data_IF_054015395890
#
_entry.id   IF_054015395890
#
_cell.length_a   1.000
_cell.length_b   1.000
_cell.length_c   1.000
_cell.angle_alpha   90.00
_cell.angle_beta   90.00
_cell.angle_gamma   90.00
#
_symmetry.space_group_name_H-M   'P 1'
#
loop_
_entity.id
_entity.type
_entity.pdbx_description
1 polymer ?
#
# COMPACT_ATOMS: atom_id res chain seq x y z
N UNK A 1 32.39 -0.40 44.13
CA UNK A 1 30.79 -1.89 44.15
C UNK A 1 29.59 -0.89 43.03
N UNK A 2 29.40 -1.76 42.13
CA UNK A 2 28.30 -1.37 41.01
C UNK A 2 27.15 -1.65 41.47
N UNK A 3 26.85 -0.31 41.69
CA UNK A 3 24.97 0.73 41.40
C UNK A 3 24.29 -0.15 41.25
N UNK A 4 24.42 -0.70 39.85
CA UNK A 4 23.46 -1.61 39.11
C UNK A 4 22.97 -3.18 39.87
N UNK A 5 23.06 -3.99 40.33
CA UNK A 5 23.13 -5.25 40.52
C UNK A 5 21.90 -5.52 40.98
N UNK A 6 21.20 -4.58 41.58
CA UNK A 6 19.84 -4.79 41.83
C UNK A 6 18.52 -3.56 41.61
N UNK A 7 18.44 -3.23 40.61
CA UNK A 7 18.17 -2.59 40.07
C UNK A 7 17.29 -3.22 39.28
N UNK A 8 15.74 -3.35 39.00
CA UNK A 8 15.09 -4.20 38.11
C UNK A 8 14.34 -3.07 37.43
N UNK A 9 14.51 -2.70 35.76
CA UNK A 9 14.30 -1.81 34.92
C UNK A 9 12.36 -2.44 34.35
N UNK A 10 11.68 -1.86 34.26
CA UNK A 10 10.24 -1.79 34.22
C UNK A 10 10.27 -2.82 32.53
N UNK A 11 9.40 -3.64 32.88
CA UNK A 11 9.33 -4.53 31.22
C UNK A 11 8.49 -3.35 30.33
N UNK A 12 8.36 -3.98 28.89
CA UNK A 12 7.33 -3.33 27.80
C UNK A 12 5.81 -3.47 28.41
N UNK A 13 5.38 -4.39 28.36
CA UNK A 13 3.81 -4.73 29.17
C UNK A 13 3.60 -3.96 30.56
N UNK A 14 4.51 -3.74 31.23
CA UNK A 14 4.06 -2.92 32.57
C UNK A 14 4.23 -1.66 31.78
N UNK A 15 4.91 -1.34 31.17
CA UNK A 15 4.93 0.76 30.55
C UNK A 15 3.78 0.81 29.35
N UNK A 16 2.95 -0.42 28.72
CA UNK A 16 2.36 0.20 28.02
C UNK A 16 0.73 -0.25 29.02
N UNK A 17 0.89 -1.47 30.15
CA UNK A 17 -0.77 -0.74 30.53
C UNK A 17 -0.26 0.62 31.62
N UNK A 18 0.49 0.98 32.18
CA UNK A 18 0.88 2.53 32.32
C UNK A 18 0.20 3.66 32.09
N UNK A 19 1.00 3.51 30.30
CA UNK A 19 0.64 4.55 29.20
C UNK A 19 -0.76 4.51 28.34
N UNK A 20 -1.78 2.93 28.94
CA UNK A 20 -2.93 3.27 28.59
C UNK A 20 -4.20 3.85 29.78
N UNK A 21 -3.46 3.58 31.22
CA UNK A 21 -4.26 4.11 32.49
C UNK A 21 -3.89 5.79 31.93
N UNK A 22 -2.61 6.18 31.86
CA UNK A 22 -2.71 7.45 31.75
C UNK A 22 -3.08 8.20 30.47
N UNK A 23 -3.55 7.38 29.26
CA UNK A 23 -4.30 7.85 28.38
C UNK A 23 -5.55 7.95 28.20
N UNK A 24 -6.27 7.03 28.91
CA UNK A 24 -7.47 7.10 29.98
C UNK A 24 -8.16 7.85 30.48
N UNK A 25 -7.14 8.36 31.58
CA UNK A 25 -6.73 9.79 32.42
C UNK A 25 -6.94 10.94 31.77
N UNK A 26 -6.77 10.89 30.75
CA UNK A 26 -6.21 12.61 29.84
C UNK A 26 -7.26 12.28 28.85
N UNK A 27 -7.74 11.64 28.19
CA UNK A 27 -8.47 11.67 26.73
C UNK A 27 -9.53 11.43 27.62
N UNK A 28 -10.55 11.25 28.76
CA UNK A 28 -11.59 10.99 28.67
C UNK A 28 -12.43 12.52 29.53
N UNK A 29 -11.62 13.27 30.24
CA UNK A 29 -12.40 14.57 30.50
C UNK A 29 -11.99 15.61 29.06
N UNK A 30 -11.26 15.32 28.84
CA UNK A 30 -10.47 16.05 27.08
C UNK A 30 -12.01 15.74 26.40
N UNK A 31 -12.27 14.84 26.04
CA UNK A 31 -13.53 14.19 25.01
C UNK A 31 -14.73 14.87 25.83
N UNK A 32 -14.96 14.87 27.41
CA UNK A 32 -16.26 15.17 28.58
C UNK A 32 -16.29 16.77 27.54
N UNK A 33 -15.13 17.66 27.76
CA UNK A 33 -15.38 18.95 27.55
C UNK A 33 -15.57 19.42 26.38
N UNK A 34 -14.70 18.73 25.34
CA UNK A 34 -14.71 18.84 23.57
C UNK A 34 -16.14 18.56 23.47
N UNK A 35 -17.15 17.66 23.83
CA UNK A 35 -18.21 17.29 23.40
C UNK A 35 -19.69 18.08 24.27
N UNK A 36 -19.22 18.89 25.66
CA UNK A 36 -19.93 20.75 26.26
C UNK A 36 -19.92 21.42 25.35
N UNK A 37 -18.81 21.73 24.31
CA UNK A 37 -18.32 22.84 23.99
C UNK A 37 -18.73 23.26 22.67
N UNK A 38 -18.16 22.35 21.91
CA UNK A 38 -18.73 21.66 20.55
C UNK A 38 -17.91 20.57 19.68
N UNK A 39 -18.91 19.71 18.98
CA UNK A 39 -18.05 18.17 18.51
C UNK A 39 -17.37 18.54 17.49
N UNK A 40 -17.81 19.23 16.45
CA UNK A 40 -16.52 19.62 15.49
C UNK A 40 -14.89 20.12 15.99
N UNK A 41 -15.07 20.25 17.30
CA UNK A 41 -14.09 21.31 18.26
C UNK A 41 -13.06 19.84 17.89
N UNK A 42 -13.01 18.85 18.10
CA UNK A 42 -12.03 17.63 18.62
C UNK A 42 -11.29 17.36 17.66
N UNK A 43 -11.45 17.70 16.49
CA UNK A 43 -10.51 17.45 15.40
C UNK A 43 -9.53 18.70 14.89
N UNK A 44 -9.94 19.82 15.56
CA UNK A 44 -9.38 20.77 14.87
C UNK A 44 -7.96 21.01 15.67
N UNK A 45 -6.81 21.97 15.26
CA UNK A 45 -5.66 21.75 15.51
C UNK A 45 -5.53 22.49 17.12
N UNK A 46 -6.23 23.43 17.35
CA UNK A 46 -5.88 24.47 18.45
C UNK A 46 -6.51 22.83 19.93
N UNK A 47 -7.89 22.30 19.55
CA UNK A 47 -7.94 21.35 20.70
C UNK A 47 -6.60 20.29 20.36
N UNK A 48 -5.89 20.64 19.70
CA UNK A 48 -4.89 19.27 19.77
C UNK A 48 -3.61 20.00 20.09
N UNK A 49 -3.49 21.34 20.40
CA UNK A 49 -2.35 22.26 20.92
C UNK A 49 -2.84 22.58 22.50
N UNK A 50 -4.13 21.89 22.77
CA UNK A 50 -4.61 21.92 24.24
C UNK A 50 -4.34 20.70 25.08
N UNK A 51 -5.10 19.69 24.02
CA UNK A 51 -4.17 18.01 24.63
C UNK A 51 -3.13 17.81 25.09
N UNK A 52 -2.20 18.56 23.80
CA UNK A 52 -0.18 18.71 24.13
C UNK A 52 -0.05 19.14 25.56
N UNK A 53 -0.53 20.76 25.56
CA UNK A 53 -0.51 21.35 26.51
C UNK A 53 -0.54 20.61 27.93
N UNK A 54 -2.10 20.12 28.34
CA UNK A 54 -2.24 19.63 29.23
C UNK A 54 -1.60 18.44 29.68
N UNK A 55 -1.10 17.41 28.47
CA UNK A 55 -0.18 16.16 28.66
C UNK A 55 0.99 16.72 28.87
N UNK A 56 1.73 17.85 28.74
CA UNK A 56 3.02 18.48 29.06
C UNK A 56 3.16 18.99 30.67
N UNK A 57 1.92 19.51 30.45
CA UNK A 57 1.67 19.71 32.39
C UNK A 57 1.66 18.40 33.46
N UNK A 58 0.67 17.74 32.83
CA UNK A 58 0.28 16.56 33.51
C UNK A 58 1.49 15.91 33.82
N UNK A 59 2.78 15.33 32.55
CA UNK A 59 3.91 14.82 32.38
C UNK A 59 5.04 15.49 33.43
N UNK A 60 5.26 16.51 33.00
CA UNK A 60 6.10 17.18 33.74
C UNK A 60 5.98 17.26 35.26
N UNK A 61 4.68 17.96 35.57
CA UNK A 61 4.15 18.46 37.24
C UNK A 61 4.40 16.65 37.90
N UNK A 62 4.00 15.88 37.27
CA UNK A 62 3.79 14.44 38.42
C UNK A 62 5.06 13.60 37.82
N UNK A 63 6.46 13.77 37.15
CA UNK A 63 7.50 13.37 36.82
C UNK A 63 8.50 14.39 37.90
N UNK A 64 8.54 15.58 38.37
CA UNK A 64 8.97 16.06 38.62
C UNK A 64 8.57 16.50 40.12
N UNK A 65 7.55 15.42 40.75
CA UNK A 65 7.30 15.42 42.33
C UNK A 65 7.90 14.32 43.14
N UNK A 66 7.48 14.29 43.75
CA UNK A 66 8.15 13.45 45.00
C UNK A 66 7.45 11.95 44.44
N UNK A 67 7.00 12.06 43.96
CA UNK A 67 6.04 10.41 42.83
C UNK A 67 7.04 9.50 42.17
N UNK A 68 7.69 10.97 41.46
CA UNK A 68 8.55 10.60 40.20
C UNK A 68 8.13 9.97 38.78
N UNK A 69 6.67 9.95 38.65
CA UNK A 69 5.82 8.86 37.68
C UNK A 69 4.85 9.64 37.81
N UNK A 70 3.62 9.37 36.51
CA UNK A 70 2.28 9.78 36.06
C UNK A 70 1.50 8.46 36.90
N UNK A 71 0.48 8.99 37.42
CA UNK A 71 -0.98 8.14 37.95
C UNK A 71 -0.64 6.94 37.30
N UNK A 72 -0.98 6.74 36.14
CA UNK A 72 -0.70 5.58 35.28
C UNK A 72 0.38 4.27 35.78
N UNK A 73 1.59 5.31 35.81
CA UNK A 73 3.12 4.81 36.25
C UNK A 73 2.94 3.96 37.74
N UNK A 74 2.68 4.84 38.84
CA UNK A 74 2.56 4.70 40.10
C UNK A 74 1.08 4.03 40.04
N UNK A 75 0.39 3.52 39.48
CA UNK A 75 -0.51 2.75 39.44
C UNK A 75 -0.06 1.51 39.70
N UNK A 76 0.93 0.64 38.43
CA UNK A 76 1.37 0.10 37.73
C UNK A 76 2.88 -0.36 38.41
N UNK A 77 3.24 0.80 39.87
CA UNK A 77 4.26 0.24 40.83
C UNK A 77 5.69 0.99 39.89
N UNK A 78 5.62 1.78 39.01
CA UNK A 78 7.43 1.66 38.36
C UNK A 78 6.97 3.36 38.80
N UNK A 79 8.77 3.57 38.49
CA UNK A 79 9.14 5.19 38.86
C UNK A 79 10.26 5.79 37.67
N UNK A 80 10.25 6.55 36.69
CA UNK A 80 11.24 7.02 36.13
C UNK A 80 11.94 8.08 37.03
N UNK A 81 13.34 7.45 37.20
CA UNK A 81 14.30 8.24 37.64
C UNK A 81 15.43 8.38 36.85
N UNK A 82 16.31 9.55 36.76
CA UNK A 82 17.49 9.92 36.44
C UNK A 82 18.56 8.13 35.80
N UNK A 83 19.42 8.57 35.07
CA UNK A 83 20.70 7.48 35.33
C UNK A 83 21.16 6.94 36.61
N UNK A 84 21.81 7.86 37.74
CA UNK A 84 22.10 7.64 39.08
C UNK A 84 20.81 7.21 39.52
N UNK A 85 20.02 7.06 39.12
CA UNK A 85 18.62 6.84 39.83
C UNK A 85 17.86 7.46 41.01
N UNK A 86 18.35 9.05 40.90
CA UNK A 86 17.79 10.53 41.49
C UNK A 86 16.01 11.12 40.88
N UNK A 87 15.04 11.17 41.48
CA UNK A 87 13.91 11.61 41.54
C UNK A 87 14.37 12.92 39.99
N UNK A 88 13.12 13.09 39.22
CA UNK A 88 13.78 13.99 38.20
C UNK A 88 13.34 15.64 38.77
N UNK A 89 14.43 16.73 38.42
CA UNK A 89 13.63 17.97 38.51
C UNK A 89 12.78 18.21 37.29
N UNK A 90 12.06 19.40 37.21
CA UNK A 90 11.68 20.12 36.49
C UNK A 90 12.09 19.67 34.94
N UNK A 91 13.38 20.86 34.99
CA UNK A 91 14.20 20.67 33.55
C UNK A 91 14.51 19.43 32.75
N UNK A 92 14.64 18.22 33.78
CA UNK A 92 14.90 16.75 32.94
C UNK A 92 13.48 16.24 32.82
N UNK A 93 12.41 16.96 33.24
CA UNK A 93 11.36 16.34 33.10
C UNK A 93 10.38 16.93 31.80
N UNK A 94 10.70 17.87 31.54
CA UNK A 94 10.45 19.02 30.20
C UNK A 94 11.22 18.45 29.42
N UNK A 95 12.12 18.15 29.67
CA UNK A 95 13.59 17.55 28.31
C UNK A 95 12.92 16.30 27.89
N UNK A 96 12.28 15.64 28.80
CA UNK A 96 12.03 13.90 28.84
C UNK A 96 10.90 14.07 28.12
N UNK A 97 9.33 14.89 28.17
CA UNK A 97 8.47 15.23 27.30
C UNK A 97 8.69 15.46 26.25
N UNK A 98 9.69 16.77 25.80
CA UNK A 98 9.49 16.67 24.33
C UNK A 98 10.37 16.28 23.55
N UNK A 99 11.06 14.99 24.32
CA UNK A 99 11.94 14.10 23.67
C UNK A 99 10.72 12.92 23.00
N UNK A 100 9.73 12.73 23.68
CA UNK A 100 8.33 11.72 23.82
C UNK A 100 7.89 12.14 22.85
N UNK A 101 7.63 13.68 22.83
CA UNK A 101 6.56 14.05 21.61
C UNK A 101 7.53 13.30 20.11
N UNK A 102 8.88 13.93 19.92
CA UNK A 102 9.29 13.41 18.51
C UNK A 102 9.11 11.42 18.33
N UNK A 103 9.50 11.01 19.90
CA UNK A 103 9.56 8.92 19.37
C UNK A 103 8.00 8.73 19.22
N UNK A 104 7.11 9.61 19.56
CA UNK A 104 5.51 9.00 18.80
C UNK A 104 5.38 9.36 17.97
N UNK A 105 5.62 10.74 17.73
CA UNK A 105 5.29 11.01 16.35
C UNK A 105 6.02 10.24 15.27
N UNK A 106 7.35 10.17 15.58
CA UNK A 106 7.95 9.11 14.87
C UNK A 106 7.15 7.54 14.42
N UNK A 107 6.50 7.09 15.55
CA UNK A 107 5.57 5.74 15.60
C UNK A 107 4.59 5.84 15.26
N UNK A 108 3.50 7.18 14.91
CA UNK A 108 2.57 7.47 14.59
C UNK A 108 2.18 7.86 13.14
N UNK A 109 3.20 8.60 12.89
CA UNK A 109 3.17 8.88 11.63
C UNK A 109 3.04 8.03 10.40
N UNK A 110 4.29 7.04 10.50
CA UNK A 110 3.79 5.64 9.87
C UNK A 110 2.73 4.96 9.43
N UNK A 111 2.18 5.00 10.81
CA UNK A 111 0.74 4.29 11.06
C UNK A 111 0.01 5.12 10.71
N UNK A 112 -0.24 6.59 10.43
CA UNK A 112 -1.18 7.12 9.49
C UNK A 112 -1.11 7.56 8.12
N UNK A 113 0.65 7.32 7.18
CA UNK A 113 0.30 6.66 6.23
C UNK A 113 0.02 5.60 5.66
N UNK A 114 0.51 4.73 5.90
CA UNK A 114 -0.20 3.45 5.87
C UNK A 114 -1.49 3.50 6.28
N UNK A 115 -2.57 3.89 6.88
CA UNK A 115 -3.91 3.91 6.81
C UNK A 115 -4.33 4.67 5.32
N UNK A 116 -3.27 5.60 5.28
CA UNK A 116 -3.79 5.92 3.56
C UNK A 116 -3.21 5.37 2.35
N UNK A 117 -2.27 4.36 2.64
CA UNK A 117 -1.67 3.68 1.54
C UNK A 117 -2.62 1.79 1.85
N UNK A 118 -3.82 1.70 2.92
CA UNK A 118 -3.85 0.33 2.97
C UNK A 118 -4.29 -0.68 1.81
N UNK A 119 -4.15 0.27 0.79
CA UNK A 119 -4.48 -0.72 -0.55
C UNK A 119 -3.04 -1.21 -1.48
N UNK A 120 -2.30 -0.46 -1.13
CA UNK A 120 -1.06 -0.64 -1.97
C UNK A 120 0.65 -0.81 -1.36
N UNK A 121 0.84 -1.55 -1.14
CA UNK A 121 2.39 -1.75 -0.98
C UNK A 121 3.00 -1.72 -2.54
N UNK A 122 3.19 -0.57 -3.13
CA UNK A 122 3.26 -0.55 -4.40
C UNK A 122 5.16 -0.15 -4.42
N UNK A 123 5.42 0.48 -3.27
CA UNK A 123 7.28 0.75 -3.42
C UNK A 123 8.09 0.59 -2.66
N UNK A 124 8.95 0.16 -2.60
CA UNK A 124 10.21 -0.39 -1.66
C UNK A 124 10.57 0.32 -0.29
N UNK A 125 10.50 1.97 -0.53
CA UNK A 125 10.33 2.83 0.36
C UNK A 125 9.34 2.55 1.35
N UNK A 126 8.14 2.16 1.04
CA UNK A 126 7.40 1.91 2.23
C UNK A 126 8.09 1.14 3.85
N UNK A 127 8.45 0.09 3.46
CA UNK A 127 9.36 -0.87 4.34
C UNK A 127 10.46 0.14 4.96
N UNK A 128 10.77 1.25 4.41
CA UNK A 128 11.68 2.10 5.16
C UNK A 128 10.84 2.31 6.64
N UNK A 129 9.59 3.14 6.26
CA UNK A 129 9.09 3.54 7.11
C UNK A 129 8.14 2.33 8.26
N UNK A 130 8.57 1.20 8.58
CA UNK A 130 8.21 0.21 9.07
C UNK A 130 9.46 -0.13 9.76
N UNK A 131 10.62 0.01 9.62
CA UNK A 131 11.79 0.33 10.19
C UNK A 131 11.80 1.49 11.19
N UNK A 132 11.52 2.33 10.80
CA UNK A 132 11.42 3.48 11.55
C UNK A 132 10.28 2.98 12.96
N UNK A 133 9.38 2.70 12.42
CA UNK A 133 8.18 2.70 13.44
C UNK A 133 8.38 1.35 14.50
N UNK A 134 9.57 0.33 14.76
CA UNK A 134 10.04 -0.72 14.83
C UNK A 134 11.46 -0.31 16.03
N UNK A 135 11.70 0.62 15.57
CA UNK A 135 13.28 1.42 16.71
C UNK A 135 12.60 1.19 18.02
N UNK A 136 11.69 2.05 18.37
CA UNK A 136 11.75 2.37 19.78
C UNK A 136 11.19 1.01 20.32
N UNK A 137 10.52 0.19 19.49
CA UNK A 137 10.22 -1.28 20.25
C UNK A 137 11.68 -2.36 20.50
N UNK A 138 12.79 -2.26 19.36
CA UNK A 138 13.92 -2.40 19.21
C UNK A 138 14.72 -2.32 20.49
N UNK A 139 14.95 -0.61 20.55
CA UNK A 139 15.72 -0.07 21.74
C UNK A 139 15.21 -0.93 22.86
N UNK A 140 13.90 -0.87 23.15
CA UNK A 140 12.84 -1.44 24.30
C UNK A 140 13.60 -2.69 24.49
N UNK A 141 13.29 -3.63 23.84
CA UNK A 141 13.87 -5.19 24.22
C UNK A 141 15.29 -5.61 24.17
N UNK A 142 16.34 -4.98 23.29
CA UNK A 142 18.01 -4.95 22.72
C UNK A 142 18.80 -4.49 24.14
N UNK A 143 17.60 -3.04 24.50
CA UNK A 143 18.65 -2.27 25.23
C UNK A 143 18.68 -3.17 26.93
N UNK A 144 19.41 -2.81 27.78
CA UNK A 144 19.64 -3.61 29.40
C UNK A 144 18.47 -2.88 30.16
N UNK A 145 18.89 -1.25 30.08
CA UNK A 145 18.24 -0.39 31.00
C UNK A 145 16.74 -0.29 30.53
N UNK A 146 16.38 -0.87 28.99
CA UNK A 146 15.15 -1.06 28.62
C UNK A 146 14.90 0.46 28.28
N UNK A 147 15.53 1.59 27.84
CA UNK A 147 15.20 2.77 27.34
C UNK A 147 14.23 2.74 26.25
N UNK A 148 13.96 3.62 25.72
CA UNK A 148 13.08 3.94 24.63
C UNK A 148 13.69 4.99 24.49
N UNK A 149 13.76 5.36 22.97
CA UNK A 149 14.40 6.74 22.05
C UNK A 149 14.40 8.12 23.39
N UNK A 150 13.20 8.37 23.80
CA UNK A 150 13.22 9.30 24.52
C UNK A 150 13.60 9.09 25.53
N UNK A 151 13.42 8.11 26.49
CA UNK A 151 14.38 7.79 27.67
C UNK A 151 15.85 7.84 27.69
N UNK A 152 16.47 7.28 25.98
CA UNK A 152 17.34 7.54 26.30
C UNK A 152 18.06 9.03 26.14
N UNK A 153 17.33 9.92 25.53
CA UNK A 153 17.94 11.30 25.34
C UNK A 153 17.82 12.02 26.43
N UNK A 154 16.99 11.68 27.04
CA UNK A 154 16.74 12.39 28.29
C UNK A 154 17.39 12.16 29.32
N UNK A 155 18.50 11.04 29.01
CA UNK A 155 19.22 10.53 30.49
C UNK A 155 18.23 9.71 31.49
N UNK A 156 17.27 9.29 31.18
CA UNK A 156 16.25 8.36 32.33
C UNK A 156 16.19 7.30 32.35
N UNK A 157 15.45 6.43 33.22
CA UNK A 157 15.50 5.24 33.10
C UNK A 157 14.04 4.89 33.88
N UNK A 158 13.26 3.87 33.53
CA UNK A 158 11.84 3.56 34.24
C UNK A 158 12.26 2.05 34.94
N UNK A 159 12.50 2.31 36.73
CA UNK A 159 12.31 1.52 37.35
C UNK A 159 11.39 0.92 38.00
N UNK A 160 11.21 -0.94 37.81
CA UNK A 160 9.97 -1.10 38.80
C UNK A 160 10.25 -1.13 40.21
N UNK A 161 9.51 -0.47 41.19
CA UNK A 161 9.58 -0.35 42.41
C UNK A 161 9.15 -1.39 43.27
N UNK A 162 7.93 -2.03 42.39
CA UNK A 162 7.47 -3.02 43.28
C UNK A 162 7.05 -4.53 42.88
N UNK A 163 8.14 -4.92 41.87
CA UNK A 163 8.20 -5.96 41.25
C UNK A 163 7.86 -7.13 42.34
N UNK A 164 8.96 -7.49 43.27
CA UNK A 164 9.30 -8.44 44.46
C UNK A 164 8.32 -8.71 45.50
N UNK A 165 7.43 -7.67 45.15
CA UNK A 165 6.62 -7.51 47.18
C UNK A 165 5.16 -7.25 46.80
N UNK A 166 4.20 -7.01 45.98
CA UNK A 166 2.92 -7.28 46.01
C UNK A 166 2.02 -8.46 44.87
N UNK A 167 1.49 -9.59 45.48
CA UNK A 167 0.45 -10.44 44.37
C UNK A 167 -0.35 -9.67 43.58
N UNK A 168 -1.49 -8.89 44.12
CA UNK A 168 -2.22 -7.96 43.45
C UNK A 168 -1.93 -6.77 42.55
N UNK A 169 -0.62 -6.83 42.29
CA UNK A 169 -0.07 -6.25 41.71
C UNK A 169 0.61 -6.84 40.39
N UNK A 170 0.94 -8.13 40.59
CA UNK A 170 1.24 -9.67 39.31
C UNK A 170 -0.27 -9.47 38.51
N UNK A 171 -1.41 -9.59 39.57
CA UNK A 171 -2.45 -9.33 39.10
C UNK A 171 -2.78 -8.93 37.76
N UNK A 172 -2.71 -7.41 38.58
CA UNK A 172 -3.10 -6.22 37.05
C UNK A 172 -2.11 -6.16 36.01
N UNK A 173 -0.94 -6.45 36.44
CA UNK A 173 -0.37 -6.54 35.62
C UNK A 173 -0.19 -7.67 34.47
N UNK A 174 -0.58 -8.63 34.72
CA UNK A 174 -1.34 -9.89 34.11
C UNK A 174 -2.41 -9.63 33.00
N UNK A 175 -3.77 -9.33 33.76
CA UNK A 175 -4.63 -8.74 33.39
C UNK A 175 -4.52 -7.89 32.12
N UNK A 176 -4.02 -6.66 32.63
CA UNK A 176 -3.94 -5.63 31.66
C UNK A 176 -2.65 -5.88 30.47
N UNK A 177 -1.75 -6.94 30.72
CA UNK A 177 -0.98 -7.50 29.42
C UNK A 177 -2.27 -8.17 28.36
N UNK A 178 -2.75 -9.28 29.03
CA UNK A 178 -4.03 -9.80 28.24
C UNK A 178 -4.47 -8.71 27.87
N UNK A 179 -5.31 -7.95 27.84
CA UNK A 179 -6.40 -6.64 27.24
C UNK A 179 -5.51 -6.19 26.36
N UNK A 180 -4.19 -5.72 26.85
CA UNK A 180 -3.29 -5.16 25.24
C UNK A 180 -2.85 -6.07 24.19
N UNK A 181 -2.67 -7.14 24.62
CA UNK A 181 -2.55 -8.26 23.42
C UNK A 181 -4.13 -8.48 23.33
N UNK A 182 -5.16 -8.57 23.66
CA UNK A 182 -6.42 -8.49 22.94
C UNK A 182 -6.89 -7.95 21.90
N UNK A 183 -6.54 -6.00 22.60
CA UNK A 183 -6.84 -5.46 21.69
C UNK A 183 -6.22 -5.23 20.35
N UNK A 184 -4.57 -5.20 20.21
CA UNK A 184 -3.92 -6.02 18.74
C UNK A 184 -4.67 -6.88 18.27
N UNK A 185 -4.77 -7.51 19.04
CA UNK A 185 -5.43 -9.00 18.19
C UNK A 185 -6.56 -8.24 17.03
N UNK A 186 -7.92 -7.73 18.10
CA UNK A 186 -8.56 -7.64 17.18
C UNK A 186 -8.42 -6.50 16.32
N UNK A 187 -7.39 -5.39 16.88
CA UNK A 187 -7.30 -4.24 15.69
C UNK A 187 -6.60 -5.11 14.11
N UNK A 188 -5.57 -6.29 14.44
CA UNK A 188 -5.16 -6.79 13.41
C UNK A 188 -6.21 -7.65 12.48
N UNK A 189 -7.24 -8.29 13.58
CA UNK A 189 -8.18 -9.12 12.89
C UNK A 189 -9.31 -8.00 12.26
N UNK A 190 -9.27 -6.39 12.70
CA UNK A 190 -10.66 -6.17 12.11
C UNK A 190 -9.89 -5.54 10.85
N UNK A 191 -7.97 -5.23 10.89
CA UNK A 191 -7.80 -4.91 9.39
C UNK A 191 -7.33 -6.34 8.69
N UNK A 192 -6.87 -7.21 9.18
CA UNK A 192 -7.09 -8.50 8.13
C UNK A 192 -8.42 -8.74 7.42
N UNK A 193 -9.89 -8.72 8.03
CA UNK A 193 -11.28 -8.47 7.64
C UNK A 193 -11.13 -7.47 6.55
N UNK A 194 -11.03 -6.31 6.99
CA UNK A 194 -11.05 -5.54 5.66
C UNK A 194 -10.07 -5.56 4.50
N UNK A 195 -9.14 -5.84 4.57
CA UNK A 195 -8.34 -6.48 3.57
C UNK A 195 -9.09 -7.48 2.63
N UNK A 196 -9.54 -8.74 3.67
CA UNK A 196 -10.58 -9.16 3.28
C UNK A 196 -11.31 -9.36 2.10
N UNK A 197 -12.15 -8.57 3.02
CA UNK A 197 -13.40 -7.77 2.46
C UNK A 197 -13.59 -6.74 1.07
N UNK A 198 -12.44 -6.26 1.01
CA UNK A 198 -11.94 -5.39 -0.12
C UNK A 198 -11.58 -6.12 -0.91
N UNK A 199 -11.01 -7.11 -0.61
CA UNK A 199 -10.25 -7.55 -1.83
C UNK A 199 -11.22 -8.47 -2.58
N UNK A 200 -12.60 -8.90 -1.80
CA UNK A 200 -13.41 -10.22 -2.24
C UNK A 200 -14.85 -9.84 -2.87
N UNK A 201 -15.35 -8.28 -2.68
CA UNK A 201 -16.98 -8.55 -3.21
C UNK A 201 -17.07 -7.13 -4.24
N UNK A 202 -16.87 -5.98 -4.25
CA UNK A 202 -17.43 -4.80 -4.67
C UNK A 202 -17.19 -4.36 -5.97
N UNK A 203 -16.02 -4.72 -6.30
CA UNK A 203 -15.69 -4.17 -7.92
C UNK A 203 -16.08 -4.51 -9.21
N UNK A 204 -16.94 -5.74 -8.89
CA UNK A 204 -18.02 -6.21 -10.16
C UNK A 204 -19.64 -5.48 -9.84
N UNK A 205 -19.95 -4.79 -8.69
CA UNK A 205 -20.97 -4.36 -9.10
C UNK A 205 -21.16 -2.58 -9.08
N UNK A 206 -20.25 -2.00 -8.30
CA UNK A 206 -19.87 -0.52 -8.41
C UNK A 206 -19.89 0.00 -10.09
N UNK A 207 -20.77 1.12 -10.00
CA UNK A 207 -21.00 2.15 -11.28
C UNK A 207 -20.55 2.96 -10.96
N UNK A 208 -19.74 3.46 -11.79
CA UNK A 208 -18.82 4.85 -11.73
C UNK A 208 -19.46 6.45 -12.69
N UNK A 209 -19.78 7.38 -12.31
CA UNK A 209 -20.26 8.21 -12.88
C UNK A 209 -18.57 8.79 -13.87
N UNK A 210 -18.67 8.96 -15.11
CA UNK A 210 -17.85 9.44 -15.65
C UNK A 210 -18.56 10.40 -16.97
N UNK A 211 -17.46 11.31 -17.29
CA UNK A 211 -18.24 12.27 -17.80
C UNK A 211 -17.43 12.17 -19.68
N UNK A 212 -18.58 11.65 -20.50
CA UNK A 212 -17.94 11.74 -21.86
C UNK A 212 -17.30 13.10 -22.31
N UNK A 213 -17.56 14.35 -21.94
CA UNK A 213 -17.56 15.77 -22.63
C UNK A 213 -18.79 15.75 -23.39
N UNK A 214 -19.59 15.42 -23.65
CA UNK A 214 -19.96 15.48 -25.44
C UNK A 214 -19.14 15.34 -26.09
N UNK A 215 -17.58 14.34 -26.05
CA UNK A 215 -16.53 14.67 -26.88
C UNK A 215 -17.17 13.09 -28.06
N UNK A 216 -17.74 13.19 -29.26
CA UNK A 216 -17.67 12.15 -29.89
C UNK A 216 -16.67 11.11 -30.67
N UNK A 217 -15.33 11.42 -30.05
CA UNK A 217 -14.54 10.39 -30.23
C UNK A 217 -14.53 9.75 -28.93
N UNK A 218 -14.79 9.99 -27.90
CA UNK A 218 -15.08 9.45 -26.39
C UNK A 218 -16.09 8.81 -26.45
N UNK A 219 -16.93 8.85 -26.76
CA UNK A 219 -18.34 7.79 -26.93
C UNK A 219 -18.07 6.97 -28.05
N UNK A 220 -17.05 7.41 -28.66
CA UNK A 220 -16.87 6.00 -30.24
C UNK A 220 -16.04 5.04 -29.35
N UNK A 221 -15.23 5.47 -29.27
CA UNK A 221 -13.98 4.71 -28.03
C UNK A 221 -14.63 3.75 -27.00
N UNK A 222 -15.39 4.35 -26.07
CA UNK A 222 -15.75 4.02 -25.12
C UNK A 222 -16.83 2.84 -25.45
N UNK A 223 -18.01 2.78 -26.31
CA UNK A 223 -18.75 2.09 -27.63
C UNK A 223 -18.00 0.82 -27.72
N UNK A 224 -16.22 1.03 -28.46
CA UNK A 224 -15.54 -0.08 -28.45
C UNK A 224 -15.03 -0.29 -27.38
N UNK A 225 -14.69 -0.22 -26.15
CA UNK A 225 -14.35 -0.61 -25.48
C UNK A 225 -15.17 -1.58 -24.52
N UNK A 226 -16.43 -1.68 -24.56
CA UNK A 226 -17.76 -1.87 -24.52
C UNK A 226 -17.72 -3.11 -24.86
N UNK A 227 -17.79 -3.47 -26.47
CA UNK A 227 -17.86 -4.26 -27.70
C UNK A 227 -16.58 -5.30 -26.96
N UNK A 228 -15.33 -4.76 -26.97
CA UNK A 228 -14.10 -5.68 -26.69
C UNK A 228 -13.94 -5.93 -25.01
N UNK A 229 -14.36 -5.15 -24.54
CA UNK A 229 -14.83 -5.86 -22.77
C UNK A 229 -15.47 -6.92 -22.91
N UNK A 230 -16.80 -7.07 -23.51
CA UNK A 230 -17.63 -8.45 -23.78
C UNK A 230 -16.66 -9.69 -24.60
N UNK A 231 -16.37 -9.27 -25.41
CA UNK A 231 -15.60 -10.19 -25.85
C UNK A 231 -14.21 -10.85 -25.13
N UNK A 232 -13.57 -10.45 -24.18
CA UNK A 232 -12.93 -10.25 -23.69
C UNK A 232 -13.25 -11.49 -22.17
N UNK A 233 -14.63 -11.50 -22.05
CA UNK A 233 -15.27 -12.12 -20.81
C UNK A 233 -15.63 -13.42 -21.59
N UNK A 234 -15.89 -13.13 -22.73
CA UNK A 234 -16.93 -14.78 -23.53
C UNK A 234 -15.27 -15.46 -24.33
N UNK A 235 -14.46 -15.06 -24.10
CA UNK A 235 -13.29 -15.29 -24.84
C UNK A 235 -12.56 -16.71 -23.84
N UNK A 236 -12.39 -17.93 -24.83
CA UNK A 236 -11.99 -19.20 -24.73
C UNK A 236 -10.91 -19.95 -25.18
N UNK A 237 -10.61 -19.06 -26.50
CA UNK A 237 -8.86 -19.30 -26.55
C UNK A 237 -8.16 -18.05 -26.12
N UNK A 238 -6.63 -18.42 -25.91
CA UNK A 238 -5.83 -17.81 -25.65
C UNK A 238 -5.44 -16.58 -26.63
N UNK A 239 -6.13 -16.92 -27.87
CA UNK A 239 -5.49 -15.47 -28.74
C UNK A 239 -6.67 -14.74 -29.01
N UNK A 240 -8.12 -15.30 -28.01
CA UNK A 240 -9.10 -13.80 -28.33
C UNK A 240 -8.88 -13.94 -27.10
N UNK A 241 -8.28 -14.21 -26.29
CA UNK A 241 -7.78 -13.25 -24.83
C UNK A 241 -7.18 -12.13 -25.43
N UNK A 242 -6.16 -12.58 -25.84
CA UNK A 242 -5.21 -11.37 -26.45
C UNK A 242 -5.45 -10.38 -26.57
N UNK A 243 -6.22 -10.86 -28.00
CA UNK A 243 -6.79 -10.08 -29.32
C UNK A 243 -7.92 -9.23 -28.46
N UNK A 244 -8.75 -9.26 -27.86
CA UNK A 244 -9.75 -8.70 -26.59
C UNK A 244 -9.12 -7.68 -26.06
N UNK A 245 -8.16 -8.32 -25.42
CA UNK A 245 -7.32 -7.28 -24.25
C UNK A 245 -6.68 -6.11 -25.28
N UNK A 246 -6.20 -6.92 -26.00
CA UNK A 246 -5.47 -5.54 -27.27
C UNK A 246 -6.16 -3.92 -27.64
N UNK A 247 -7.32 -4.74 -28.15
CA UNK A 247 -8.40 -3.77 -28.61
C UNK A 247 -8.95 -2.86 -27.53
N UNK A 248 -9.43 -3.59 -26.65
CA UNK A 248 -9.98 -2.83 -24.91
C UNK A 248 -8.70 -1.82 -24.87
N UNK A 249 -7.67 -2.28 -24.89
CA UNK A 249 -6.29 -1.17 -24.38
C UNK A 249 -6.32 0.10 -25.67
N UNK A 250 -6.15 -0.22 -26.80
CA UNK A 250 -6.33 0.85 -28.16
C UNK A 250 -7.49 1.53 -27.74
N UNK A 251 -8.75 1.31 -27.53
CA UNK A 251 -9.68 2.07 -27.28
C UNK A 251 -9.62 3.00 -25.93
N UNK A 252 -9.21 2.33 -24.78
CA UNK A 252 -8.76 3.04 -23.32
C UNK A 252 -7.72 3.93 -23.87
N UNK A 253 -6.66 3.77 -24.53
CA UNK A 253 -5.74 4.62 -25.00
C UNK A 253 -5.97 6.01 -25.61
N UNK A 254 -7.35 5.80 -26.76
CA UNK A 254 -7.91 6.90 -27.57
C UNK A 254 -8.77 7.61 -26.97
N UNK A 255 -9.25 6.89 -25.56
CA UNK A 255 -10.32 8.04 -24.68
C UNK A 255 -8.76 8.70 -23.86
N UNK A 256 -8.18 8.06 -23.12
CA UNK A 256 -7.32 8.70 -22.61
C UNK A 256 -6.66 9.65 -23.28
N UNK A 257 -6.38 9.85 -24.09
CA UNK A 257 -5.80 10.64 -25.32
C UNK A 257 -7.20 11.73 -25.43
N UNK A 258 -7.94 11.78 -26.11
CA UNK A 258 -9.28 12.96 -25.64
C UNK A 258 -9.31 13.51 -24.47
N UNK A 259 -9.29 12.86 -23.01
CA UNK A 259 -9.47 13.09 -22.20
C UNK A 259 -8.45 14.39 -21.82
N UNK A 260 -7.00 14.16 -22.35
CA UNK A 260 -6.27 14.97 -21.96
C UNK A 260 -6.37 16.43 -22.66
N UNK A 261 -6.88 16.18 -23.74
CA UNK A 261 -6.86 17.80 -24.61
C UNK A 261 -8.19 18.89 -23.51
N UNK A 262 -8.78 18.07 -22.54
CA UNK A 262 -9.82 18.75 -22.18
C UNK A 262 -9.12 19.39 -20.75
N UNK A 263 -7.71 18.92 -20.74
CA UNK A 263 -6.96 19.50 -19.20
C UNK A 263 -7.38 18.80 -17.61
N UNK A 264 -7.89 17.76 -17.88
CA UNK A 264 -8.73 17.09 -17.11
C UNK A 264 -7.49 16.76 -16.12
N UNK A 265 -7.36 17.12 -14.63
CA UNK A 265 -6.29 16.84 -13.43
C UNK A 265 -6.36 15.57 -13.50
N UNK A 266 -7.35 14.58 -13.08
CA UNK A 266 -7.43 12.95 -12.55
C UNK A 266 -7.40 11.86 -13.62
N UNK A 267 -6.68 11.96 -14.61
CA UNK A 267 -6.48 11.06 -16.23
C UNK A 267 -6.27 9.62 -15.13
N UNK A 268 -5.67 9.16 -14.43
CA UNK A 268 -5.58 7.74 -14.31
C UNK A 268 -6.66 7.21 -13.75
N UNK A 269 -7.76 8.18 -13.20
CA UNK A 269 -8.78 7.10 -12.23
C UNK A 269 -9.80 7.21 -13.29
N UNK A 270 -10.32 8.41 -13.76
CA UNK A 270 -11.41 8.58 -14.97
C UNK A 270 -11.40 7.66 -15.78
N UNK A 271 -10.03 7.17 -16.27
CA UNK A 271 -10.16 6.56 -17.46
C UNK A 271 -10.29 4.55 -17.21
N UNK A 272 -10.19 4.24 -15.93
CA UNK A 272 -10.37 3.19 -15.01
C UNK A 272 -11.66 2.49 -14.82
N UNK A 273 -12.53 4.04 -14.76
CA UNK A 273 -13.97 3.52 -14.21
C UNK A 273 -14.37 3.35 -15.64
N UNK A 274 -14.04 3.69 -16.58
CA UNK A 274 -14.63 3.41 -18.32
C UNK A 274 -14.65 1.83 -18.60
N UNK A 275 -13.09 1.10 -18.30
CA UNK A 275 -13.14 -0.32 -18.27
C UNK A 275 -13.84 -1.31 -17.22
N UNK A 276 -13.72 -0.23 -15.77
CA UNK A 276 -14.60 -1.33 -14.63
C UNK A 276 -16.16 -0.65 -15.02
N UNK A 277 -16.48 -0.07 -15.65
CA UNK A 277 -18.32 -0.06 -15.89
C UNK A 277 -18.33 -0.75 -17.58
N UNK A 278 -17.22 -1.18 -18.07
CA UNK A 278 -17.51 -2.01 -19.17
C UNK A 278 -17.75 -3.32 -18.40
N UNK A 279 -16.45 -3.88 -17.50
CA UNK A 279 -16.66 -4.82 -17.24
C UNK A 279 -17.56 -5.28 -16.69
N UNK A 280 -18.62 -4.80 -15.19
CA UNK A 280 -19.63 -4.73 -14.69
C UNK A 280 -20.87 -4.77 -15.47
N UNK A 281 -20.38 -3.93 -16.66
CA UNK A 281 -22.23 -3.89 -17.45
C UNK A 281 -22.24 -5.89 -18.05
N UNK A 282 -20.57 -6.44 -18.18
CA UNK A 282 -20.93 -7.75 -18.96
C UNK A 282 -20.72 -9.12 -18.11
N UNK A 283 -19.66 -8.86 -16.91
CA UNK A 283 -20.00 -9.57 -15.77
C UNK A 283 -20.67 -9.42 -14.65
N UNK A 284 -21.69 -10.24 -14.97
CA UNK A 284 -23.00 -9.77 -14.16
C UNK A 284 -23.70 -11.11 -13.33
N UNK A 285 -23.27 -12.40 -14.13
CA UNK A 285 -23.37 -13.88 -13.38
C UNK A 285 -22.10 -14.13 -12.65
N UNK A 286 -22.43 -14.81 -11.83
CA UNK A 286 -21.04 -15.72 -10.98
C UNK A 286 -20.38 -16.54 -12.27
N UNK A 287 -20.26 -16.91 -13.23
CA UNK A 287 -19.92 -17.63 -14.09
C UNK A 287 -19.16 -16.89 -14.93
N UNK A 288 -19.91 -15.45 -15.50
CA UNK A 288 -19.05 -14.68 -16.19
C UNK A 288 -18.35 -13.73 -15.49
N UNK A 289 -18.34 -13.36 -14.43
CA UNK A 289 -17.60 -12.94 -12.98
C UNK A 289 -16.24 -13.81 -13.34
N UNK A 290 -16.23 -14.99 -12.72
CA UNK A 290 -15.36 -16.66 -12.71
C UNK A 290 -14.69 -16.12 -14.08
N UNK A 291 -15.02 -16.36 -15.19
CA UNK A 291 -14.60 -16.28 -16.96
C UNK A 291 -13.61 -14.93 -16.41
N UNK A 292 -14.07 -13.83 -16.08
CA UNK A 292 -13.57 -12.50 -16.64
C UNK A 292 -12.20 -12.48 -15.21
N UNK A 293 -12.31 -12.93 -14.01
CA UNK A 293 -11.38 -12.98 -13.00
C UNK A 293 -9.96 -13.95 -14.10
N UNK A 294 -10.70 -15.21 -14.19
CA UNK A 294 -9.60 -16.34 -14.89
C UNK A 294 -8.89 -15.70 -16.49
N UNK A 295 -9.52 -14.92 -17.10
CA UNK A 295 -8.91 -14.08 -18.45
C UNK A 295 -8.25 -12.90 -17.89
N UNK A 296 -8.66 -12.09 -16.91
CA UNK A 296 -7.92 -11.19 -16.38
C UNK A 296 -6.39 -11.98 -15.43
N UNK A 297 -6.59 -12.55 -14.89
CA UNK A 297 -5.56 -14.03 -14.15
C UNK A 297 -4.64 -14.56 -15.47
N UNK A 298 -5.04 -14.69 -16.32
CA UNK A 298 -4.20 -15.79 -17.97
C UNK A 298 -3.35 -14.31 -18.07
N UNK A 299 -3.60 -13.41 -17.91
CA UNK A 299 -2.81 -12.10 -18.92
C UNK A 299 -2.23 -11.57 -17.94
N UNK A 300 -2.32 -11.72 -16.48
CA UNK A 300 -1.08 -11.31 -15.34
C UNK A 300 -0.31 -12.23 -15.37
N UNK A 301 -0.43 -13.66 -16.09
CA UNK A 301 0.39 -14.77 -15.12
C UNK A 301 1.27 -14.54 -16.52
N UNK A 302 0.68 -14.41 -17.83
CA UNK A 302 1.60 -15.01 -19.27
C UNK A 302 2.30 -13.43 -19.58
N UNK A 303 2.38 -12.06 -19.01
CA UNK A 303 2.06 -10.61 -19.33
C UNK A 303 3.47 -10.11 -19.87
N UNK A 304 4.25 -11.27 -19.51
CA UNK A 304 5.95 -11.41 -19.76
C UNK A 304 5.92 -12.25 -20.96
N UNK A 305 5.48 -13.63 -20.88
CA UNK A 305 5.60 -14.73 -22.11
C UNK A 305 4.67 -13.76 -23.19
N UNK A 306 3.72 -12.77 -23.17
CA UNK A 306 3.38 -12.25 -24.57
C UNK A 306 3.99 -10.94 -24.22
N UNK A 307 4.74 -10.44 -23.46
CA UNK A 307 5.31 -9.06 -23.81
C UNK A 307 4.67 -8.16 -23.61
N UNK A 308 3.64 -7.96 -23.04
CA UNK A 308 1.97 -6.81 -22.90
C UNK A 308 2.51 -5.40 -22.95
N UNK A 309 3.89 -5.48 -22.61
CA UNK A 309 4.94 -4.30 -22.49
C UNK A 309 5.39 -3.68 -23.86
N UNK A 310 5.43 -4.57 -24.76
CA UNK A 310 5.84 -4.49 -26.31
C UNK A 310 4.76 -3.92 -27.02
N UNK A 311 3.53 -4.68 -26.76
CA UNK A 311 2.32 -4.40 -26.80
C UNK A 311 1.54 -3.08 -26.94
N UNK A 312 1.97 -2.56 -25.42
CA UNK A 312 1.55 -1.40 -24.88
C UNK A 312 2.70 -0.19 -25.63
N UNK A 313 3.68 -0.49 -25.64
CA UNK A 313 4.65 0.78 -26.46
C UNK A 313 4.01 0.69 -27.76
N UNK A 314 3.77 -0.33 -28.46
CA UNK A 314 3.08 -0.17 -29.70
C UNK A 314 2.63 0.58 -29.55
N UNK A 315 0.99 0.07 -29.10
CA UNK A 315 0.12 1.40 -29.07
C UNK A 315 0.43 2.78 -28.79
N UNK A 316 1.06 2.81 -27.64
CA UNK A 316 1.43 4.33 -27.12
C UNK A 316 2.60 4.95 -28.47
N UNK A 317 3.47 4.30 -29.02
CA UNK A 317 3.79 4.87 -30.08
C UNK A 317 2.88 5.10 -31.34
N UNK A 318 1.68 4.12 -31.42
CA UNK A 318 1.25 3.99 -32.39
C UNK A 318 0.28 5.78 -32.46
N UNK A 319 -0.08 5.42 -31.08
CA UNK A 319 -0.81 6.88 -30.64
C UNK A 319 -0.11 8.00 -30.43
N UNK A 320 0.94 8.91 -29.60
CA UNK A 320 1.68 9.36 -29.36
C UNK A 320 3.37 9.24 -30.29
N UNK A 321 2.86 9.23 -31.66
CA UNK A 321 3.96 9.99 -32.55
C UNK A 321 4.71 11.33 -32.14
N UNK A 322 5.56 11.40 -31.04
CA UNK A 322 6.40 12.65 -30.70
C UNK A 322 5.85 13.83 -30.16
N UNK A 323 6.16 14.00 -29.26
CA UNK A 323 6.16 15.68 -29.01
C UNK A 323 6.61 16.72 -29.76
N UNK A 324 6.16 16.64 -30.83
CA UNK A 324 6.44 18.36 -31.46
C UNK A 324 5.00 18.09 -32.08
N UNK A 325 4.38 19.98 -32.02
CA UNK A 325 3.46 20.10 -32.56
C UNK A 325 3.14 20.06 -34.19
N UNK A 326 2.19 19.53 -34.58
CA UNK A 326 1.44 19.21 -36.26
C UNK A 326 1.53 17.45 -36.55
N UNK A 327 1.24 16.93 -35.40
CA UNK A 327 0.85 15.61 -36.45
C UNK A 327 0.03 14.95 -36.07
N UNK A 328 -0.88 15.01 -36.37
CA UNK A 328 -2.90 14.36 -36.30
C UNK A 328 -2.62 12.74 -35.46
N UNK A 329 -2.98 12.84 -34.38
CA UNK A 329 -2.80 11.49 -33.54
C UNK A 329 -4.09 10.70 -34.21
N UNK A 330 -3.42 9.16 -33.88
CA UNK A 330 -4.02 8.05 -34.79
C UNK A 330 -5.42 8.38 -34.48
N UNK A 331 -5.55 8.23 -32.83
CA UNK A 331 -7.26 8.48 -32.53
C UNK A 331 -7.92 9.88 -33.00
N UNK A 332 -7.27 10.89 -33.25
CA UNK A 332 -8.28 12.13 -33.99
C UNK A 332 -8.62 11.65 -35.44
N UNK A 333 -7.78 10.58 -36.19
CA UNK A 333 -8.46 10.69 -37.80
C UNK A 333 -9.41 9.50 -37.25
N UNK A 334 -9.89 9.25 -36.23
CA UNK A 334 -10.92 8.08 -35.68
C UNK A 334 -10.99 7.27 -36.25
N UNK A 335 -9.46 6.47 -36.52
CA UNK A 335 -9.84 4.91 -36.86
C UNK A 335 -10.60 4.33 -36.23
N UNK A 336 -10.55 3.36 -36.49
CA UNK A 336 -11.50 2.04 -36.01
C UNK A 336 -10.74 1.20 -35.47
N UNK A 337 -10.74 0.66 -34.01
CA UNK A 337 -10.06 -0.31 -33.57
C UNK A 337 -9.40 -1.45 -34.07
N UNK A 338 -10.49 -1.88 -35.29
CA UNK A 338 -9.98 -3.16 -35.73
C UNK A 338 -8.42 -2.51 -36.76
N UNK A 339 -8.77 -1.50 -37.68
CA UNK A 339 -7.94 -1.12 -38.33
C UNK A 339 -6.72 -0.75 -37.46
N UNK A 340 -6.57 0.07 -36.15
CA UNK A 340 -5.28 -0.37 -35.23
C UNK A 340 -4.95 -1.22 -35.28
N UNK A 341 -5.47 -2.69 -34.22
CA UNK A 341 -4.93 -3.59 -34.81
C UNK A 341 -4.13 -4.62 -35.70
N UNK A 342 -4.96 -4.07 -36.96
CA UNK A 342 -4.52 -4.60 -37.73
C UNK A 342 -2.72 -4.17 -38.20
N UNK A 343 -2.63 -2.70 -37.90
CA UNK A 343 -0.89 -2.33 -37.85
C UNK A 343 -0.37 -3.04 -36.91
N UNK A 344 -0.85 -2.93 -35.81
CA UNK A 344 -0.36 -3.40 -34.52
C UNK A 344 0.47 -4.89 -34.42
N UNK A 345 -0.47 -6.01 -34.80
CA UNK A 345 -0.53 -7.20 -35.11
C UNK A 345 0.65 -7.80 -35.57
N UNK A 346 0.94 -6.68 -36.63
CA UNK A 346 1.96 -6.67 -37.92
C UNK A 346 3.51 -6.65 -37.40
N UNK A 347 3.35 -5.04 -36.34
CA UNK A 347 4.50 -4.74 -35.65
C UNK A 347 5.11 -5.75 -34.70
N UNK A 348 3.89 -6.33 -34.18
CA UNK A 348 3.99 -7.29 -32.59
C UNK A 348 4.57 -8.87 -33.21
N UNK A 349 4.24 -9.24 -34.46
CA UNK A 349 4.92 -10.29 -34.88
C UNK A 349 5.74 -10.11 -35.25
N UNK A 350 6.65 -9.18 -35.77
CA UNK A 350 7.64 -8.54 -35.90
C UNK A 350 8.80 -8.70 -34.98
N UNK A 351 8.13 -7.49 -33.63
CA UNK A 351 8.84 -7.65 -32.78
C UNK A 351 8.83 -9.29 -32.57
N UNK A 352 8.01 -10.19 -32.35
CA UNK A 352 8.47 -11.66 -31.91
C UNK A 352 9.43 -12.43 -32.28
N UNK A 353 9.52 -12.24 -33.89
CA UNK A 353 10.26 -13.08 -34.83
C UNK A 353 11.80 -12.37 -34.45
N UNK A 354 11.93 -11.37 -33.86
CA UNK A 354 13.50 -10.34 -33.59
C UNK A 354 13.68 -10.97 -32.26
N UNK A 355 12.94 -11.34 -31.64
CA UNK A 355 12.83 -11.88 -30.15
C UNK A 355 13.58 -13.31 -30.05
N UNK A 356 12.47 -13.98 -30.88
CA UNK A 356 13.03 -15.51 -31.35
C UNK A 356 14.29 -15.52 -31.54
N UNK A 357 14.90 -14.50 -32.34
CA UNK A 357 16.41 -14.78 -33.37
C UNK A 357 17.04 -14.63 -32.00
N UNK A 358 16.53 -13.51 -31.43
CA UNK A 358 17.51 -13.05 -30.08
C UNK A 358 17.92 -14.34 -28.74
N UNK A 359 16.61 -15.45 -28.84
CA UNK A 359 16.82 -15.91 -27.78
C UNK A 359 17.83 -17.65 -28.60
N UNK A 360 17.47 -17.58 -29.72
CA UNK A 360 18.18 -18.26 -30.13
C UNK A 360 19.42 -18.16 -30.79
N UNK A 361 20.31 -17.00 -30.84
CA UNK A 361 21.39 -16.54 -30.34
C UNK A 361 21.90 -16.35 -28.73
N UNK A 362 21.19 -16.26 -27.49
CA UNK A 362 21.70 -16.55 -26.67
C UNK A 362 21.90 -17.76 -26.43
N UNK A 363 21.23 -18.83 -26.63
CA UNK A 363 21.00 -20.15 -26.33
C UNK A 363 22.45 -21.19 -26.88
N UNK A 364 22.76 -20.22 -28.34
CA UNK A 364 24.49 -21.33 -28.52
C UNK A 364 25.34 -20.59 -27.66
N UNK A 365 25.26 -19.60 -27.09
CA UNK A 365 26.12 -19.11 -25.98
C UNK A 365 26.38 -19.82 -24.22
N UNK A 366 24.96 -20.12 -24.47
CA UNK A 366 24.51 -20.13 -22.74
C UNK A 366 25.25 -21.14 -21.85
N UNK A 367 25.83 -21.11 -20.84
CA UNK A 367 25.87 -22.27 -19.70
C UNK A 367 25.10 -23.35 -19.96
N UNK A 368 25.68 -24.31 -19.31
CA UNK A 368 24.85 -25.20 -18.98
C UNK A 368 23.78 -25.28 -17.77
N UNK A 369 24.48 -24.52 -16.75
CA UNK A 369 24.07 -24.42 -15.18
C UNK A 369 23.80 -22.53 -14.95
N UNK A 370 22.87 -22.25 -14.51
CA UNK A 370 22.54 -21.08 -13.89
C UNK A 370 21.45 -20.55 -14.45
N UNK A 371 21.03 -19.39 -13.81
CA UNK A 371 19.49 -19.04 -14.10
C UNK A 371 19.00 -18.35 -15.83
N UNK A 372 20.31 -18.40 -16.76
CA UNK A 372 20.20 -17.84 -18.11
C UNK A 372 20.53 -19.15 -19.05
N UNK A 373 20.84 -20.27 -18.33
CA UNK A 373 20.90 -21.62 -18.61
C UNK A 373 20.42 -22.20 -19.94
N UNK A 374 20.86 -23.00 -20.89
CA UNK A 374 20.26 -23.37 -21.91
C UNK A 374 18.83 -24.18 -21.74
N UNK A 375 18.52 -24.60 -20.59
CA UNK A 375 16.75 -25.03 -20.62
C UNK A 375 15.93 -23.93 -20.52
N UNK A 376 16.50 -22.80 -20.14
CA UNK A 376 15.71 -21.60 -20.07
C UNK A 376 15.42 -20.67 -21.14
N UNK A 377 16.44 -21.05 -22.25
CA UNK A 377 16.95 -20.41 -23.41
C UNK A 377 15.53 -21.31 -24.54
N UNK A 378 15.91 -22.58 -24.19
CA UNK A 378 14.88 -23.71 -25.38
C UNK A 378 13.45 -23.61 -24.78
N UNK A 379 13.47 -23.78 -23.29
CA UNK A 379 11.87 -23.23 -22.87
C UNK A 379 11.51 -22.20 -23.94
N UNK A 380 12.04 -20.90 -23.59
CA UNK A 380 11.68 -19.43 -24.61
C UNK A 380 11.42 -19.86 -25.89
N UNK A 381 12.52 -20.76 -26.65
CA UNK A 381 11.93 -20.10 -27.52
C UNK A 381 10.99 -21.73 -28.63
N UNK A 382 11.22 -22.71 -27.60
CA UNK A 382 9.68 -23.57 -27.57
C UNK A 382 8.82 -22.70 -27.82
N UNK A 383 8.44 -21.83 -26.74
CA UNK A 383 7.21 -21.17 -26.24
C UNK A 383 6.76 -19.85 -27.76
N UNK A 384 8.41 -19.46 -27.84
CA UNK A 384 7.96 -18.81 -28.82
C UNK A 384 7.53 -18.82 -30.37
N UNK A 385 8.26 -20.18 -30.88
CA UNK A 385 7.75 -20.35 -31.94
C UNK A 385 6.36 -21.40 -31.76
N UNK A 386 5.76 -21.89 -30.45
CA UNK A 386 4.00 -22.30 -30.69
C UNK A 386 3.44 -20.77 -30.87
N UNK A 387 3.55 -19.63 -29.55
CA UNK A 387 2.94 -18.69 -30.54
C UNK A 387 2.71 -18.07 -31.51
N UNK A 388 3.96 -17.98 -32.14
CA UNK A 388 3.98 -17.14 -33.45
C UNK A 388 3.39 -18.38 -34.36
N UNK A 389 3.28 -19.36 -34.53
CA UNK A 389 2.43 -20.61 -35.41
C UNK A 389 0.81 -19.89 -34.75
N UNK A 390 0.30 -19.88 -33.61
CA UNK A 390 -0.89 -19.21 -33.91
C UNK A 390 -1.08 -17.92 -34.39
N UNK A 391 -0.09 -17.19 -34.09
CA UNK A 391 0.03 -15.99 -34.83
C UNK A 391 -0.57 -16.19 -36.26
N UNK A 392 0.32 -16.61 -36.98
CA UNK A 392 0.51 -16.50 -38.61
C UNK A 392 -0.85 -17.65 -38.97
N UNK A 393 -1.37 -18.42 -38.16
CA UNK A 393 -2.84 -19.14 -38.30
C UNK A 393 -3.84 -18.15 -38.97
N UNK A 394 -3.76 -16.63 -38.10
CA UNK A 394 -4.57 -15.88 -37.74
C UNK A 394 -4.34 -14.96 -38.90
N UNK A 395 -3.15 -14.24 -38.81
CA UNK A 395 -2.95 -13.19 -39.64
C UNK A 395 -1.49 -13.65 -40.28
N UNK A 396 -1.71 -14.32 -41.39
CA UNK A 396 -0.73 -15.06 -42.42
C UNK A 396 0.44 -13.84 -42.90
N UNK A 397 1.78 -13.85 -42.79
CA UNK A 397 2.73 -13.04 -43.59
C UNK A 397 2.08 -12.23 -44.87
N UNK A 398 2.15 -10.87 -45.31
CA UNK A 398 1.99 -10.29 -46.20
C UNK A 398 2.55 -10.96 -47.66
N UNK A 399 3.87 -11.68 -47.43
CA UNK A 399 4.93 -11.86 -48.53
C UNK A 399 4.91 -13.71 -48.31
N UNK A 400 3.55 -14.25 -48.20
CA UNK A 400 3.56 -15.68 -48.46
C UNK A 400 1.98 -16.05 -49.09
N UNK A 401 1.39 -14.44 -49.38
CA UNK A 401 0.06 -14.48 -50.43
C UNK A 401 0.86 -14.21 -51.87
#
# INVERSE_FOLDING_TARGET
MNKYTNTKYAGFWTRSIASLIDFILLTLPFILIAVLFDRESIFNIESFLIFILLGAWYHISFLSSSWSATLGKKIVGIRVLDTNLKALDFKKSSKRFAYSLITYGLMLLPLILLIKSLVFFQNTWEFLLFVLVSLPIFMLLLNTPKQVLHDFLAKTVVVDSYYTKNKSMKIIRGIGSAFVIFAFGILGFILYLNIFVYAKTDSFTQKFHHDDLNDSRIIFYNKALHQYTKGFIEADTIYKIFEMDSKKDFALTCINASLREHNISHKGIRSQNFVTNARNTYAITEESIAKAKKNEQYISQHFYEYHLQDANRIIQNMIYLNNSDNTQETCDRLLSIERMYDYFISDYIDNREQDLLKYKKAFKNAQNKGHLDKNFYEKQIKQGIQWLNVLYRKHPPKDKQ
#
